data_IF_341990262870
#
_entry.id   IF_341990262870
#
_cell.length_a   1.000
_cell.length_b   1.000
_cell.length_c   1.000
_cell.angle_alpha   90.00
_cell.angle_beta   90.00
_cell.angle_gamma   90.00
#
_symmetry.space_group_name_H-M   'P 1'
#
loop_
_entity.id
_entity.type
_entity.pdbx_description
1 polymer ?
#
# COMPACT_ATOMS: atom_id res chain seq x y z
N UNK A 1 44.31 2.16 0.98
CA UNK A 1 43.29 1.89 0.48
C UNK A 1 42.75 2.37 -0.80
N UNK A 2 42.96 1.79 -1.90
CA UNK A 2 42.47 1.97 -3.60
C UNK A 2 40.97 2.21 -3.14
N UNK A 3 40.14 3.32 -3.68
CA UNK A 3 38.37 3.56 -3.94
C UNK A 3 38.24 2.39 -4.72
N UNK A 4 37.61 1.65 -4.28
CA UNK A 4 36.79 0.45 -5.14
C UNK A 4 35.88 1.34 -6.14
N UNK A 5 36.06 1.10 -6.91
CA UNK A 5 35.67 2.28 -8.16
C UNK A 5 33.74 1.48 -9.02
N UNK A 6 33.41 0.76 -7.89
CA UNK A 6 31.90 0.18 -7.78
C UNK A 6 31.22 0.38 -6.46
N UNK A 7 30.18 0.57 -6.65
CA UNK A 7 29.07 0.71 -5.36
C UNK A 7 28.37 -0.96 -5.12
N UNK A 8 28.84 -1.34 -3.98
CA UNK A 8 28.09 -2.13 -3.92
C UNK A 8 26.42 -2.12 -2.62
N UNK A 9 25.90 -2.95 -3.69
CA UNK A 9 24.24 -2.42 -2.92
C UNK A 9 23.92 -4.21 -2.37
N UNK A 10 23.34 -4.08 -1.26
CA UNK A 10 22.83 -4.93 -0.58
C UNK A 10 21.71 -5.28 -0.68
N UNK A 11 21.12 -6.52 -0.82
CA UNK A 11 19.53 -6.99 -0.84
C UNK A 11 19.05 -7.91 -0.63
N UNK A 12 18.14 -8.33 0.45
CA UNK A 12 17.51 -9.96 1.04
C UNK A 12 16.79 -10.12 0.23
N UNK A 13 15.92 -11.64 0.53
CA UNK A 13 15.03 -11.85 -0.07
C UNK A 13 13.39 -11.22 1.05
N UNK A 14 12.20 -11.18 0.71
CA UNK A 14 11.51 -10.41 1.08
C UNK A 14 10.18 -11.97 0.62
N UNK A 15 9.39 -11.36 2.03
CA UNK A 15 7.85 -12.13 1.02
C UNK A 15 6.99 -11.09 0.76
N UNK A 16 7.15 -9.83 1.19
CA UNK A 16 6.02 -8.88 1.38
C UNK A 16 6.32 -7.75 0.27
N UNK A 17 7.06 -7.51 -0.05
CA UNK A 17 7.60 -6.60 -0.86
C UNK A 17 8.19 -7.06 -2.23
N UNK A 18 8.50 -6.27 -3.27
CA UNK A 18 9.20 -6.45 -4.20
C UNK A 18 10.55 -5.84 -4.89
N UNK A 19 11.67 -5.31 -3.41
CA UNK A 19 12.56 -4.44 -2.96
C UNK A 19 13.64 -5.22 -3.65
N UNK A 20 13.76 -6.50 -4.24
CA UNK A 20 15.18 -7.19 -4.84
C UNK A 20 14.74 -7.25 -6.04
N UNK A 21 13.34 -7.02 -6.70
CA UNK A 21 13.14 -6.84 -8.21
C UNK A 21 13.38 -5.58 -9.12
N UNK A 22 12.82 -4.65 -7.45
CA UNK A 22 12.86 -3.15 -7.83
C UNK A 22 14.32 -2.96 -8.39
N UNK A 23 15.64 -3.00 -7.36
CA UNK A 23 16.42 -2.52 -6.99
C UNK A 23 17.48 -3.44 -8.25
N UNK A 24 16.85 -4.59 -8.68
CA UNK A 24 18.10 -5.09 -9.80
C UNK A 24 17.47 -4.61 -11.09
N UNK A 25 16.41 -4.51 -11.40
CA UNK A 25 15.72 -3.30 -12.73
C UNK A 25 16.61 -1.82 -12.32
N UNK A 26 16.58 -1.70 -11.40
CA UNK A 26 17.32 -0.17 -11.00
C UNK A 26 18.63 -0.51 -11.67
N UNK A 27 19.58 -1.22 -11.11
CA UNK A 27 20.88 -1.86 -11.23
C UNK A 27 21.21 -1.90 -12.58
N UNK A 28 20.14 -2.55 -13.50
CA UNK A 28 20.27 -2.78 -14.88
C UNK A 28 20.06 -1.24 -15.95
N UNK A 29 19.26 -0.41 -15.11
CA UNK A 29 19.09 0.29 -16.02
C UNK A 29 19.85 1.58 -15.92
N UNK A 30 21.02 1.50 -14.66
CA UNK A 30 21.38 2.94 -14.32
C UNK A 30 23.38 2.30 -14.18
N UNK A 31 23.40 0.58 -13.89
CA UNK A 31 24.33 -0.24 -14.31
C UNK A 31 25.43 0.20 -15.27
N UNK A 32 24.57 0.64 -16.08
CA UNK A 32 25.77 0.80 -17.50
C UNK A 32 26.48 2.46 -17.36
N UNK A 33 25.97 3.29 -16.44
CA UNK A 33 26.62 4.89 -16.26
C UNK A 33 27.47 4.77 -15.17
N UNK A 34 27.68 3.63 -14.10
CA UNK A 34 28.08 3.50 -12.71
C UNK A 34 28.55 1.91 -12.33
N UNK A 35 29.75 1.52 -12.29
CA UNK A 35 29.87 0.01 -12.31
C UNK A 35 28.99 0.19 -10.60
N UNK A 36 27.68 -0.79 -10.26
CA UNK A 36 26.48 -1.27 -9.77
C UNK A 36 26.86 -2.60 -9.85
N UNK A 37 27.52 -2.86 -8.29
CA UNK A 37 27.03 -4.19 -8.17
C UNK A 37 26.06 -4.97 -7.18
N UNK A 38 25.11 -6.08 -7.63
CA UNK A 38 24.44 -6.31 -6.48
C UNK A 38 24.84 -7.29 -5.81
N UNK A 39 24.75 -7.38 -4.36
CA UNK A 39 25.00 -8.33 -3.56
C UNK A 39 23.78 -8.85 -2.80
N UNK A 40 23.11 -10.15 -2.88
CA UNK A 40 22.38 -10.87 -2.05
C UNK A 40 23.15 -11.43 -0.66
N UNK A 41 21.77 -11.09 0.22
CA UNK A 41 22.33 -11.70 2.15
C UNK A 41 20.99 -12.04 2.41
N UNK A 42 20.95 -13.67 3.13
CA UNK A 42 20.03 -14.42 3.44
C UNK A 42 19.01 -13.82 4.45
N UNK A 43 19.79 -12.68 5.11
CA UNK A 43 18.65 -12.25 6.40
C UNK A 43 19.18 -10.97 6.52
N UNK A 44 17.99 -9.77 6.95
CA UNK A 44 18.11 -8.16 7.15
C UNK A 44 19.47 -8.10 8.24
N UNK A 45 18.99 -8.88 8.86
CA UNK A 45 19.89 -8.03 10.08
C UNK A 45 21.45 -8.36 9.65
N UNK A 46 22.09 -9.79 9.09
CA UNK A 46 23.20 -9.53 8.24
C UNK A 46 23.33 -8.99 7.08
N UNK A 47 22.22 -8.19 6.95
CA UNK A 47 22.52 -6.98 5.28
C UNK A 47 22.72 -5.50 6.49
N UNK A 48 21.74 -5.11 7.55
CA UNK A 48 22.17 -4.27 7.91
C UNK A 48 23.74 -4.33 9.01
N UNK A 49 23.96 -4.96 9.41
CA UNK A 49 25.64 -5.48 9.95
C UNK A 49 26.25 -5.06 9.06
N UNK A 50 26.07 -6.00 8.00
CA UNK A 50 27.12 -5.64 6.25
C UNK A 50 27.55 -4.60 6.07
N UNK A 51 26.19 -3.47 6.02
CA UNK A 51 26.38 -1.78 5.65
C UNK A 51 27.29 -1.33 7.22
N UNK A 52 26.88 -1.21 7.78
CA UNK A 52 27.20 -0.83 9.49
C UNK A 52 29.11 -1.17 9.06
N UNK A 53 29.42 -2.34 8.88
CA UNK A 53 31.00 -2.99 9.27
C UNK A 53 31.57 -2.25 7.56
N UNK A 54 30.69 -1.38 6.95
CA UNK A 54 31.37 -0.95 5.53
C UNK A 54 32.01 -1.78 4.31
N UNK A 55 31.59 -3.31 4.60
CA UNK A 55 31.66 -4.18 3.57
C UNK A 55 30.86 -4.16 2.35
N UNK A 56 29.24 -3.58 2.25
CA UNK A 56 28.16 -2.75 1.61
C UNK A 56 28.24 -0.89 1.86
N UNK A 57 27.98 -0.51 0.67
CA UNK A 57 27.80 0.82 0.79
C UNK A 57 26.30 1.14 0.81
N UNK A 58 25.15 0.44 0.21
CA UNK A 58 23.70 0.96 0.47
C UNK A 58 23.04 -0.34 0.70
N UNK A 59 22.19 -0.49 1.27
CA UNK A 59 21.19 -1.30 1.17
C UNK A 59 19.78 -1.17 0.96
N UNK A 60 18.87 -1.72 -0.14
CA UNK A 60 17.85 -1.58 -1.06
C UNK A 60 17.05 -2.27 0.46
N UNK A 61 16.25 -1.72 1.17
CA UNK A 61 15.14 -2.57 1.93
C UNK A 61 13.50 -1.52 2.14
N UNK A 62 12.74 -2.27 2.23
CA UNK A 62 11.37 -1.30 2.60
C UNK A 62 11.06 -0.69 3.59
N UNK A 63 10.27 -0.16 3.76
CA UNK A 63 9.56 1.18 4.24
C UNK A 63 9.10 0.40 5.52
N UNK A 64 9.17 -0.42 5.79
CA UNK A 64 8.41 -1.64 6.07
C UNK A 64 9.52 -2.05 7.44
N UNK A 65 10.16 -3.07 7.00
CA UNK A 65 11.82 -3.32 6.96
C UNK A 65 12.50 -2.23 7.96
N UNK A 66 12.42 -1.03 7.20
CA UNK A 66 13.04 0.38 7.97
C UNK A 66 12.59 0.77 9.38
N UNK A 67 11.66 0.67 9.17
CA UNK A 67 10.39 0.64 10.79
C UNK A 67 9.94 -0.41 11.55
N UNK A 68 10.68 -1.49 11.13
CA UNK A 68 10.11 -2.49 11.74
C UNK A 68 11.71 -2.83 12.66
N UNK A 69 13.64 -2.84 11.83
CA UNK A 69 14.91 -2.96 12.34
C UNK A 69 15.16 -1.56 13.01
N UNK A 70 16.03 -2.26 13.98
CA UNK A 70 17.18 -1.42 14.54
C UNK A 70 18.16 -1.07 13.28
N UNK A 71 17.73 0.40 13.05
CA UNK A 71 18.65 1.22 12.13
C UNK A 71 19.54 2.33 12.55
N UNK A 72 19.85 2.34 13.84
CA UNK A 72 21.20 3.04 14.68
C UNK A 72 22.27 3.27 13.59
N UNK A 73 22.73 4.83 13.39
CA UNK A 73 23.98 4.80 12.49
C UNK A 73 23.62 5.02 10.97
N UNK A 74 22.21 4.73 10.58
CA UNK A 74 21.85 4.49 9.14
C UNK A 74 21.45 5.97 9.21
N UNK A 75 21.30 6.14 7.20
CA UNK A 75 20.18 7.15 7.07
C UNK A 75 19.62 6.61 5.47
N UNK A 76 18.18 7.40 5.54
CA UNK A 76 17.48 7.24 4.18
C UNK A 76 18.45 7.86 3.03
N UNK A 77 19.46 7.65 2.07
CA UNK A 77 19.83 7.98 1.24
C UNK A 77 18.44 8.65 -0.03
N UNK A 78 17.59 7.90 -0.05
CA UNK A 78 16.81 8.32 -1.10
C UNK A 78 15.53 6.82 -1.31
N UNK A 79 14.53 7.12 -1.94
CA UNK A 79 13.71 6.20 -2.67
C UNK A 79 13.71 5.89 -4.28
N UNK A 80 14.08 4.89 -4.66
CA UNK A 80 13.28 4.49 -5.81
C UNK A 80 11.95 4.89 -6.39
N UNK A 81 11.80 4.77 -7.60
CA UNK A 81 10.63 5.21 -8.04
C UNK A 81 9.65 4.44 -7.65
N UNK A 82 8.41 4.70 -6.94
CA UNK A 82 7.16 3.82 -6.54
C UNK A 82 6.51 3.25 -7.93
N UNK A 83 6.46 2.00 -8.25
CA UNK A 83 6.19 1.50 -9.31
C UNK A 83 5.03 0.68 -9.34
N UNK A 84 5.07 0.13 -8.19
CA UNK A 84 3.65 -1.27 -8.05
C UNK A 84 3.53 -0.88 -6.66
N UNK A 85 2.81 -0.04 -6.27
CA UNK A 85 2.16 0.14 -4.99
C UNK A 85 0.78 -0.39 -4.81
N UNK A 86 0.62 -1.08 -6.05
CA UNK A 86 -0.96 -2.25 -5.62
C UNK A 86 -1.05 -4.06 -5.69
N UNK A 87 -1.55 -4.20 -4.92
CA UNK A 87 -2.05 -5.63 -4.95
C UNK A 87 -2.76 -6.51 -6.16
N UNK A 88 -2.64 -7.52 -6.30
CA UNK A 88 -2.98 -8.15 -7.22
C UNK A 88 -3.60 -9.72 -6.76
N UNK A 89 -4.94 -9.88 -7.15
CA UNK A 89 -5.43 -11.48 -6.94
C UNK A 89 -5.15 -12.28 -7.99
N UNK A 90 -4.35 -13.94 -7.59
CA UNK A 90 -4.02 -14.45 -8.57
C UNK A 90 -5.01 -15.66 -8.76
N UNK A 91 -6.06 -16.14 -9.34
CA UNK A 91 -6.86 -17.10 -9.46
C UNK A 91 -7.05 -17.16 -11.12
N UNK A 92 -7.99 -18.17 -11.47
CA UNK A 92 -8.21 -18.36 -13.16
C UNK A 92 -9.34 -16.95 -13.34
N UNK A 93 -10.05 -17.19 -12.80
CA UNK A 93 -11.08 -15.28 -13.13
C UNK A 93 -11.36 -14.55 -11.98
N UNK A 94 -11.33 -13.27 -12.75
CA UNK A 94 -11.48 -12.19 -12.25
C UNK A 94 -12.12 -11.95 -10.97
N UNK A 95 -11.99 -11.45 -9.70
CA UNK A 95 -12.95 -11.44 -8.66
C UNK A 95 -14.50 -11.61 -8.86
N UNK A 96 -14.23 -10.73 -9.88
CA UNK A 96 -16.10 -10.35 -9.71
C UNK A 96 -16.96 -11.76 -10.05
N UNK A 97 -16.23 -12.51 -11.14
CA UNK A 97 -16.40 -14.17 -11.65
C UNK A 97 -16.21 -15.08 -10.74
N UNK A 98 -15.65 -15.32 -9.83
CA UNK A 98 -14.90 -15.93 -8.30
C UNK A 98 -16.41 -16.95 -8.23
N UNK A 99 -16.87 -18.41 -8.45
CA UNK A 99 -17.75 -19.05 -7.64
C UNK A 99 -17.89 -18.16 -6.04
N UNK A 100 -19.45 -18.65 -5.95
CA UNK A 100 -19.54 -18.24 -4.67
C UNK A 100 -18.89 -19.08 -3.05
N UNK A 101 -18.71 -18.44 -2.15
CA UNK A 101 -17.74 -19.47 -1.13
C UNK A 101 -16.33 -19.44 -1.69
N UNK A 102 -15.87 -19.42 -2.88
CA UNK A 102 -14.70 -18.98 -3.19
C UNK A 102 -13.60 -18.91 -2.03
N UNK A 103 -12.43 -19.77 -2.23
CA UNK A 103 -11.36 -19.34 -0.76
C UNK A 103 -10.56 -18.76 -1.17
N UNK A 104 -10.59 -17.61 -0.80
CA UNK A 104 -9.46 -16.79 -1.66
C UNK A 104 -8.66 -16.13 0.38
N UNK A 105 -7.03 -16.50 -0.09
CA UNK A 105 -5.76 -16.49 1.10
C UNK A 105 -5.62 -15.06 0.82
N UNK A 106 -5.79 -14.40 2.06
CA UNK A 106 -5.28 -12.85 2.11
C UNK A 106 -4.54 -12.57 3.70
N UNK A 107 -3.17 -12.50 3.18
CA UNK A 107 -2.22 -12.00 4.90
C UNK A 107 -3.52 -10.88 5.61
N UNK A 108 -3.45 -9.50 4.83
CA UNK A 108 -3.19 -8.85 5.66
C UNK A 108 -5.06 -8.27 5.71
N UNK A 109 -5.40 -7.69 6.94
CA UNK A 109 -6.82 -7.37 7.19
C UNK A 109 -7.03 -6.58 6.34
N UNK A 110 -7.07 -5.25 6.20
CA UNK A 110 -7.29 -4.05 5.45
C UNK A 110 -7.95 -4.86 3.81
N UNK A 111 -7.00 -5.68 3.32
CA UNK A 111 -7.49 -6.17 2.12
C UNK A 111 -8.35 -7.42 2.13
N UNK A 112 -8.43 -7.84 3.05
CA UNK A 112 -9.50 -8.65 3.85
C UNK A 112 -10.80 -8.09 4.16
N UNK A 113 -10.79 -6.86 4.00
CA UNK A 113 -12.10 -6.26 4.60
C UNK A 113 -12.38 -5.33 3.40
N UNK A 114 -11.23 -5.15 2.43
CA UNK A 114 -11.88 -4.06 1.07
C UNK A 114 -12.47 -5.50 0.11
N UNK A 115 -11.91 -6.86 0.41
CA UNK A 115 -12.58 -7.97 -0.62
C UNK A 115 -13.84 -8.87 -0.17
N UNK A 116 -14.15 -7.91 1.17
CA UNK A 116 -15.40 -8.41 1.72
C UNK A 116 -16.72 -7.19 1.62
N UNK A 117 -16.01 -6.37 0.94
CA UNK A 117 -16.91 -4.68 0.71
C UNK A 117 -17.21 -5.19 -1.33
N UNK A 118 -16.03 -5.82 -1.55
CA UNK A 118 -16.37 -6.08 -3.11
C UNK A 118 -17.20 -7.16 -3.29
N UNK A 119 -16.93 -8.46 -2.63
CA UNK A 119 -17.70 -10.00 -2.51
C UNK A 119 -17.79 -10.74 -1.08
N UNK A 120 -18.95 -10.13 -0.31
CA UNK A 120 -19.55 -10.39 0.77
C UNK A 120 -19.48 -12.06 1.14
N UNK A 121 -19.53 -12.85 -0.02
CA UNK A 121 -19.61 -14.20 -0.02
C UNK A 121 -18.60 -15.30 -0.49
N UNK A 122 -17.19 -14.39 -0.31
CA UNK A 122 -15.92 -15.22 -0.48
C UNK A 122 -15.28 -15.79 1.04
N UNK A 123 -15.03 -16.87 1.12
CA UNK A 123 -14.21 -17.50 2.12
C UNK A 123 -12.61 -16.95 2.20
N UNK A 124 -12.36 -15.89 3.20
CA UNK A 124 -11.35 -14.94 3.50
C UNK A 124 -10.56 -16.30 4.51
N UNK A 125 -8.84 -16.24 4.23
CA UNK A 125 -8.29 -17.27 4.68
C UNK A 125 -6.95 -17.01 4.80
N UNK A 126 -6.43 -17.14 6.20
CA UNK A 126 -5.19 -16.72 6.18
C UNK A 126 -3.69 -18.08 5.15
N UNK A 127 -2.68 -18.13 5.42
CA UNK A 127 -2.21 -18.86 4.78
C UNK A 127 -1.97 -19.77 6.12
N UNK A 128 -1.91 -19.32 7.52
CA UNK A 128 -1.77 -19.99 8.53
C UNK A 128 -3.62 -20.89 8.52
N UNK A 129 -4.27 -20.34 8.51
CA UNK A 129 -5.52 -20.98 8.54
C UNK A 129 -6.06 -21.92 7.23
N UNK A 130 -4.62 -22.20 5.98
CA UNK A 130 -4.82 -23.14 4.81
C UNK A 130 -3.80 -23.88 5.60
N UNK A 131 -2.77 -23.90 6.11
CA UNK A 131 -1.67 -24.95 6.56
C UNK A 131 -2.41 -25.41 7.74
N UNK A 132 -3.47 -25.28 8.60
CA UNK A 132 -4.10 -25.83 9.65
C UNK A 132 -5.09 -26.75 8.75
N UNK A 133 -5.27 -26.43 7.94
CA UNK A 133 -6.91 -27.29 7.17
C UNK A 133 -5.69 -28.56 6.36
N UNK A 134 -4.90 -27.99 5.82
CA UNK A 134 -3.93 -29.19 5.31
C UNK A 134 -3.35 -29.88 6.01
N UNK A 135 -3.56 -29.27 7.25
CA UNK A 135 -2.47 -30.02 7.56
C UNK A 135 -0.79 -29.98 7.53
N UNK A 136 -0.47 -28.98 6.99
CA UNK A 136 0.59 -28.56 6.71
C UNK A 136 1.44 -27.20 7.39
N UNK A 137 0.65 -27.36 8.65
CA UNK A 137 1.50 -26.37 9.54
C UNK A 137 3.32 -26.22 9.82
N UNK A 138 3.58 -27.89 9.98
CA UNK A 138 5.31 -27.69 10.13
C UNK A 138 6.04 -27.72 8.85
N UNK A 139 5.23 -27.64 7.56
CA UNK A 139 6.06 -27.77 6.32
C UNK A 139 5.75 -26.15 5.96
N UNK A 140 5.27 -25.37 6.53
CA UNK A 140 5.46 -23.52 6.44
C UNK A 140 6.32 -22.90 7.55
N UNK A 141 6.39 -23.24 8.57
CA UNK A 141 6.66 -22.93 9.40
C UNK A 141 9.26 -23.32 9.20
N UNK A 142 8.85 -24.28 8.24
CA UNK A 142 10.71 -24.62 7.85
C UNK A 142 10.67 -23.85 6.22
N UNK A 143 9.61 -22.84 5.84
CA UNK A 143 9.86 -22.59 4.54
C UNK A 143 10.33 -21.00 4.93
N UNK A 144 11.09 -20.93 3.70
CA UNK A 144 11.79 -19.90 3.59
C UNK A 144 10.78 -18.71 2.92
N UNK A 145 11.00 -17.71 2.69
CA UNK A 145 9.87 -16.22 2.60
C UNK A 145 9.97 -16.42 0.90
N UNK A 146 10.74 -16.70 0.49
CA UNK A 146 10.57 -16.84 -1.40
C UNK A 146 9.61 -18.15 -1.68
N UNK A 147 9.51 -18.63 -0.62
CA UNK A 147 9.05 -20.01 -0.98
C UNK A 147 7.65 -19.90 -0.95
N UNK A 148 7.09 -19.75 0.27
CA UNK A 148 5.47 -19.32 0.73
C UNK A 148 4.43 -18.94 -1.09
N UNK A 149 4.79 -17.89 -1.48
CA UNK A 149 4.42 -17.88 -2.60
C UNK A 149 4.25 -19.07 -3.98
N UNK A 150 4.94 -19.96 -4.15
CA UNK A 150 5.08 -21.17 -5.03
C UNK A 150 4.45 -22.14 -4.56
N UNK A 151 4.35 -22.10 -3.22
CA UNK A 151 3.84 -23.52 -2.18
C UNK A 151 1.98 -22.54 -2.38
N UNK A 152 1.81 -21.73 -2.29
CA UNK A 152 0.13 -21.02 -2.52
C UNK A 152 -0.21 -21.47 -4.03
N UNK A 153 0.36 -21.25 -5.21
CA UNK A 153 0.19 -21.60 -6.42
C UNK A 153 -0.40 -22.65 -6.17
N UNK A 154 0.61 -24.00 -5.87
CA UNK A 154 0.96 -25.25 -6.13
C UNK A 154 -0.82 -25.36 -5.44
N UNK A 155 -0.64 -24.97 -4.17
CA UNK A 155 -2.10 -25.24 -3.20
C UNK A 155 -3.39 -24.90 -4.27
N UNK A 156 -3.50 -23.82 -5.15
CA UNK A 156 -4.23 -23.24 -5.78
C UNK A 156 -4.66 -23.72 -7.09
N UNK A 157 -3.56 -24.85 -7.79
CA UNK A 157 -3.81 -25.50 -8.46
C UNK A 157 -4.09 -26.78 -8.01
N UNK A 158 -3.83 -27.40 -6.67
CA UNK A 158 -4.49 -28.82 -7.09
C UNK A 158 -5.77 -28.23 -6.23
N UNK A 159 -6.32 -27.39 -6.47
CA UNK A 159 -8.12 -27.22 -6.07
C UNK A 159 -7.81 -26.52 -4.41
N UNK A 160 -7.09 -26.14 -4.05
CA UNK A 160 -7.39 -26.45 -2.17
C UNK A 160 -7.74 -25.14 -1.73
N UNK A 161 -7.10 -23.85 -2.84
CA UNK A 161 -7.76 -22.48 -2.50
C UNK A 161 -8.17 -21.93 -3.92
N UNK A 162 -8.98 -21.39 -4.23
CA UNK A 162 -9.55 -20.72 -5.81
C UNK A 162 -8.39 -19.83 -6.29
N UNK A 163 -7.70 -18.94 -4.74
CA UNK A 163 -7.11 -17.78 -5.29
C UNK A 163 -6.57 -16.94 -4.38
N UNK A 164 -5.06 -16.51 -4.23
CA UNK A 164 -4.71 -15.67 -3.15
C UNK A 164 -4.12 -14.48 -3.58
N UNK A 165 -4.10 -13.14 -2.52
CA UNK A 165 -3.81 -12.09 -2.86
C UNK A 165 -2.82 -11.77 -2.50
N UNK A 166 -1.52 -10.82 -3.75
CA UNK A 166 0.10 -11.49 -3.62
C UNK A 166 0.01 -9.64 -3.94
N UNK A 167 1.46 -9.10 -3.25
CA UNK A 167 1.97 -7.66 -3.77
C UNK A 167 2.63 -7.76 -5.39
N UNK A 168 1.51 -6.55 -6.11
CA UNK A 168 2.03 -6.78 -7.39
C UNK A 168 3.83 -7.22 -7.91
N UNK A 169 4.59 -6.39 -7.09
CA UNK A 169 5.95 -6.39 -6.98
C UNK A 169 6.58 -8.10 -7.29
N UNK A 170 6.30 -8.72 -6.13
CA UNK A 170 5.93 -10.00 -5.76
C UNK A 170 5.52 -10.92 -7.26
N UNK A 171 4.49 -10.54 -7.01
CA UNK A 171 3.93 -11.56 -8.22
C UNK A 171 5.03 -11.78 -9.62
N UNK A 172 5.42 -10.49 -9.66
CA UNK A 172 6.59 -10.30 -10.77
C UNK A 172 7.57 -10.94 -10.87
N UNK A 173 8.12 -11.32 -9.72
CA UNK A 173 9.18 -11.68 -9.45
C UNK A 173 9.31 -13.50 -9.64
N UNK A 174 7.54 -14.44 -9.48
CA UNK A 174 7.49 -15.35 -9.55
C UNK A 174 6.98 -16.04 -10.69
N UNK A 175 7.15 -17.03 -11.32
CA UNK A 175 6.74 -18.08 -12.27
C UNK A 175 5.10 -18.34 -12.28
N UNK A 176 4.33 -17.46 -11.53
CA UNK A 176 2.81 -17.99 -11.62
C UNK A 176 2.00 -18.21 -12.81
N UNK A 177 1.36 -19.27 -12.69
CA UNK A 177 0.18 -19.77 -14.15
C UNK A 177 -1.21 -19.20 -13.93
N UNK A 178 -1.38 -18.75 -12.70
CA UNK A 178 -2.83 -18.22 -12.13
C UNK A 178 -2.97 -17.01 -13.10
N UNK A 179 -3.73 -16.17 -13.56
CA UNK A 179 -4.07 -15.00 -14.62
C UNK A 179 -4.10 -14.02 -12.65
N UNK A 180 -3.29 -13.12 -13.30
CA UNK A 180 -3.62 -11.69 -12.65
C UNK A 180 -4.21 -10.97 -12.80
N UNK A 181 -5.24 -10.28 -11.72
CA UNK A 181 -6.05 -9.59 -11.72
C UNK A 181 -5.66 -8.19 -10.28
N UNK A 182 -5.59 -7.12 -11.20
CA UNK A 182 -5.15 -6.08 -10.33
C UNK A 182 -6.22 -6.02 -9.37
N UNK A 183 -5.81 -5.74 -7.90
CA UNK A 183 -6.40 -4.98 -6.69
C UNK A 183 -6.05 -3.14 -6.94
N UNK A 184 -6.70 -2.47 -7.46
CA UNK A 184 -6.20 -1.19 -7.76
C UNK A 184 -7.52 0.10 -7.47
N UNK A 185 -6.78 1.17 -7.49
CA UNK A 185 -7.62 2.62 -6.87
C UNK A 185 -9.06 2.73 -7.57
N UNK A 186 -9.02 2.31 -8.34
CA UNK A 186 -10.61 2.53 -9.22
C UNK A 186 -11.22 3.45 -9.46
N UNK A 187 -9.64 4.28 -10.40
CA UNK A 187 -9.79 6.10 -10.45
C UNK A 187 -10.76 6.16 -11.68
N UNK A 188 -11.40 5.19 -12.73
CA UNK A 188 -12.10 5.30 -13.71
C UNK A 188 -13.91 5.88 -13.34
N UNK A 189 -14.54 6.77 -13.57
CA UNK A 189 -15.96 6.75 -12.88
C UNK A 189 -17.15 5.57 -13.46
N UNK A 190 -16.26 4.80 -14.74
CA UNK A 190 -17.36 3.43 -14.83
C UNK A 190 -16.44 2.30 -14.00
N UNK A 191 -15.93 2.41 -13.07
CA UNK A 191 -15.44 1.53 -11.90
C UNK A 191 -16.42 1.70 -10.96
N UNK A 192 -16.83 0.79 -10.45
CA UNK A 192 -17.48 0.71 -8.97
C UNK A 192 -16.73 1.02 -7.87
N UNK A 193 -17.22 1.89 -6.83
CA UNK A 193 -15.93 2.56 -6.11
C UNK A 193 -16.04 0.65 -4.82
N UNK A 194 -17.17 0.01 -4.60
CA UNK A 194 -16.63 -1.35 -4.17
C UNK A 194 -15.65 -2.36 -4.63
N UNK A 195 -14.42 -1.74 -5.68
CA UNK A 195 -13.60 -2.46 -6.06
C UNK A 195 -12.49 -1.79 -5.87
N UNK A 196 -12.59 -0.64 -5.00
CA UNK A 196 -10.98 0.34 -4.94
C UNK A 196 -10.68 -0.55 -3.87
N UNK A 197 -9.35 -0.53 -3.27
CA UNK A 197 -8.34 -0.89 -3.15
C UNK A 197 -7.05 -0.16 -2.59
N UNK A 198 -7.54 0.60 -1.84
CA UNK A 198 -6.46 1.51 -0.95
C UNK A 198 -5.60 0.63 -0.29
N UNK A 199 -4.14 0.83 -0.86
CA UNK A 199 -3.09 -0.22 -0.52
C UNK A 199 -3.16 0.48 1.37
N UNK A 200 -2.02 -0.15 2.19
CA UNK A 200 -1.83 -0.31 3.29
C UNK A 200 -0.45 1.08 3.71
N UNK A 201 -0.76 1.92 4.25
CA UNK A 201 0.37 2.79 4.50
C UNK A 201 2.12 2.08 4.23
N UNK A 202 2.71 3.12 3.21
CA UNK A 202 4.45 2.65 2.97
C UNK A 202 4.24 1.79 2.08
N UNK A 203 3.01 0.84 1.63
CA UNK A 203 3.38 0.07 0.43
C UNK A 203 4.40 0.45 -0.85
N UNK A 204 5.19 -0.78 -0.85
CA UNK A 204 5.56 -0.49 -2.84
C UNK A 204 6.19 0.41 -2.62
N UNK A 205 7.12 1.01 -1.47
CA UNK A 205 8.59 1.86 -1.25
C UNK A 205 9.43 0.89 -1.24
N UNK A 206 10.44 0.94 -1.97
CA UNK A 206 11.85 0.34 -1.86
C UNK A 206 12.96 1.77 -1.53
N UNK A 207 13.37 1.61 -0.17
CA UNK A 207 13.88 2.94 0.36
C UNK A 207 15.94 2.45 0.19
N UNK A 208 16.69 3.42 0.18
CA UNK A 208 18.36 3.03 -0.54
C UNK A 208 18.55 3.77 1.24
N UNK A 209 19.04 2.52 1.87
CA UNK A 209 19.64 3.26 3.35
C UNK A 209 21.40 2.84 2.82
N UNK A 210 22.16 3.63 3.66
CA UNK A 210 23.69 4.23 3.43
C UNK A 210 23.64 4.68 5.49
N UNK A 211 25.03 4.59 5.17
CA UNK A 211 25.65 5.14 6.33
C UNK A 211 25.91 6.64 6.29
N UNK A 212 25.58 7.01 7.67
CA UNK A 212 25.68 8.52 7.29
C UNK A 212 27.38 9.40 6.63
N UNK A 213 26.81 10.19 6.31
CA UNK A 213 27.50 10.82 5.16
C UNK A 213 28.17 10.49 4.01
N UNK A 214 27.51 9.53 3.46
CA UNK A 214 27.36 8.88 1.85
C UNK A 214 26.98 10.38 0.81
N UNK A 215 27.84 10.39 -0.23
CA UNK A 215 27.84 10.95 -1.15
C UNK A 215 26.29 10.76 -1.90
N UNK A 216 25.01 11.34 -1.29
CA UNK A 216 23.80 11.09 -2.14
C UNK A 216 24.41 11.53 -3.88
N UNK A 217 24.97 11.96 -4.74
CA UNK A 217 25.05 12.81 -5.46
C UNK A 217 25.99 11.01 -6.43
N UNK A 218 26.11 10.25 -5.53
CA UNK A 218 26.83 8.95 -6.64
C UNK A 218 25.37 8.24 -7.03
N UNK A 219 24.20 8.50 -6.47
CA UNK A 219 23.03 7.58 -6.47
C UNK A 219 21.65 8.11 -7.20
N UNK A 220 22.25 9.82 -7.53
CA UNK A 220 20.96 10.53 -7.72
C UNK A 220 20.08 10.24 -8.66
N UNK A 221 20.72 9.94 -9.70
CA UNK A 221 20.05 9.34 -11.03
C UNK A 221 19.04 8.06 -10.66
N UNK A 222 18.80 7.59 -9.59
CA UNK A 222 18.16 6.49 -9.29
C UNK A 222 17.16 6.76 -8.24
N UNK A 223 17.05 7.99 -7.94
CA UNK A 223 16.08 8.60 -6.89
C UNK A 223 15.31 9.14 -7.32
N UNK A 224 14.00 9.10 -6.61
CA UNK A 224 12.73 10.07 -7.18
C UNK A 224 12.27 10.43 -5.91
N UNK A 225 12.48 11.57 -5.87
CA UNK A 225 11.58 12.99 -5.39
C UNK A 225 10.42 13.38 -5.13
N UNK A 226 9.37 12.47 -5.92
CA UNK A 226 8.07 12.54 -5.84
C UNK A 226 7.72 11.05 -5.04
N UNK A 227 8.50 10.42 -4.80
CA UNK A 227 8.49 8.90 -4.31
C UNK A 227 8.74 9.46 -2.69
N UNK A 228 10.29 10.45 -2.52
CA UNK A 228 10.54 10.75 -1.07
C UNK A 228 9.26 11.18 -0.83
N UNK A 229 8.38 12.14 -1.30
CA UNK A 229 7.93 13.25 -0.71
C UNK A 229 6.55 12.47 -0.24
N UNK A 230 6.16 11.53 -0.84
CA UNK A 230 4.43 10.25 -0.61
C UNK A 230 5.01 9.58 0.41
N UNK A 231 6.66 9.39 0.27
CA UNK A 231 7.07 8.19 1.93
C UNK A 231 6.73 9.00 2.88
N UNK A 232 7.31 10.25 2.81
CA UNK A 232 7.07 10.96 4.00
C UNK A 232 5.83 11.40 4.65
N UNK A 233 4.89 11.78 4.07
CA UNK A 233 3.74 12.16 4.35
C UNK A 233 3.01 10.89 4.83
N UNK A 234 2.73 9.46 3.66
CA UNK A 234 2.58 8.33 4.74
C UNK A 234 3.23 7.49 6.13
N UNK A 235 4.41 7.93 5.84
CA UNK A 235 5.14 8.13 7.16
C UNK A 235 4.53 8.53 8.25
N UNK A 236 4.13 10.23 8.56
CA UNK A 236 3.63 11.23 9.28
C UNK A 236 1.98 10.80 9.32
N UNK A 237 1.49 10.23 8.27
CA UNK A 237 0.08 9.71 8.58
C UNK A 237 0.06 8.49 9.75
N UNK A 238 1.26 7.21 9.70
CA UNK A 238 0.92 6.01 10.68
C UNK A 238 1.54 6.63 11.33
N UNK A 239 2.52 7.40 11.69
CA UNK A 239 2.92 7.76 13.21
C UNK A 239 1.89 8.44 14.09
N UNK A 240 1.07 9.34 13.29
CA UNK A 240 -0.18 9.67 14.20
C UNK A 240 -1.45 9.09 14.28
N UNK A 241 -1.52 7.62 13.34
CA UNK A 241 -2.12 6.65 13.59
C UNK A 241 -2.40 6.25 14.56
N UNK A 242 -3.96 5.74 15.86
CA UNK A 242 -3.83 4.59 17.09
C UNK A 242 -2.79 3.27 16.37
N UNK A 243 -2.27 2.96 17.18
CA UNK A 243 -1.59 1.33 16.82
C UNK A 243 -2.42 0.19 16.53
N UNK A 244 -3.48 0.28 17.49
CA UNK A 244 -4.97 -0.47 16.70
C UNK A 244 -5.30 -0.18 15.42
N UNK A 245 -5.37 0.86 14.41
CA UNK A 245 -5.87 1.42 13.53
C UNK A 245 -4.67 1.22 12.20
N UNK A 246 -3.76 0.74 12.55
CA UNK A 246 -2.45 0.67 11.68
C UNK A 246 -2.51 -0.47 10.37
N UNK A 247 -3.51 -2.28 11.36
CA UNK A 247 -3.38 -2.79 10.29
C UNK A 247 -4.43 -2.71 9.64
N UNK A 248 -5.60 -1.88 9.60
CA UNK A 248 -7.20 -1.63 8.94
C UNK A 248 -7.53 -0.32 8.32
N UNK A 249 -5.69 0.37 8.15
CA UNK A 249 -6.15 1.53 7.47
C UNK A 249 -5.23 1.20 6.62
N UNK A 250 -6.05 2.04 5.31
CA UNK A 250 -5.29 2.29 4.00
C UNK A 250 -5.17 3.91 4.11
N UNK A 251 -3.95 4.16 2.97
CA UNK A 251 -3.40 5.45 2.95
C UNK A 251 -2.64 5.24 1.43
N UNK A 252 -2.82 6.23 0.79
CA UNK A 252 -2.06 6.36 -0.42
C UNK A 252 -1.95 7.57 -0.79
N UNK A 253 -0.76 8.07 -1.13
CA UNK A 253 -0.17 9.27 -1.24
C UNK A 253 0.68 9.08 -3.02
N UNK A 254 0.60 10.39 -3.82
CA UNK A 254 1.16 9.80 -5.34
C UNK A 254 1.01 11.69 -5.51
N UNK A 255 1.93 11.96 -6.41
CA UNK A 255 2.54 12.85 -6.91
C UNK A 255 1.92 13.00 -8.34
N UNK A 256 0.73 13.59 -8.91
CA UNK A 256 0.39 13.65 -10.47
C UNK A 256 0.08 14.75 -11.40
N UNK A 257 -0.02 14.62 -12.23
CA UNK A 257 0.18 16.02 -13.32
C UNK A 257 -1.12 16.70 -13.26
N UNK A 258 -1.39 17.78 -13.10
CA UNK A 258 -2.90 18.56 -13.13
C UNK A 258 -3.44 18.04 -14.20
N UNK A 259 -3.04 17.98 -15.38
CA UNK A 259 -4.17 17.01 -16.38
C UNK A 259 -4.86 15.90 -16.28
N UNK A 260 -4.14 15.35 -15.38
CA UNK A 260 -4.90 14.07 -14.48
C UNK A 260 -6.20 14.56 -14.21
N UNK A 261 -6.08 15.83 -13.34
CA UNK A 261 -6.76 16.07 -12.80
C UNK A 261 -8.31 16.82 -13.51
N UNK A 262 -7.53 17.96 -14.03
CA UNK A 262 -8.87 18.46 -15.12
C UNK A 262 -9.45 17.01 -16.06
N UNK A 263 -8.85 16.34 -16.25
CA UNK A 263 -9.88 14.68 -17.17
C UNK A 263 -10.28 14.41 -16.21
N UNK A 264 -10.65 13.82 -14.69
CA UNK A 264 -11.12 13.36 -14.11
C UNK A 264 -12.41 14.51 -13.55
N UNK A 265 -11.87 15.73 -13.18
CA UNK A 265 -12.87 16.91 -12.95
C UNK A 265 -14.36 17.46 -13.82
N UNK A 266 -13.41 16.95 -14.93
CA UNK A 266 -14.44 17.26 -16.36
C UNK A 266 -14.90 15.99 -16.76
N UNK A 267 -14.63 14.73 -16.91
CA UNK A 267 -15.15 13.60 -16.46
C UNK A 267 -16.67 13.54 -15.89
N UNK A 268 -16.04 13.79 -14.18
CA UNK A 268 -17.56 13.69 -13.14
C UNK A 268 -18.12 14.86 -13.10
N UNK A 269 -17.65 15.60 -14.19
CA UNK A 269 -18.48 17.21 -13.69
C UNK A 269 -18.87 18.01 -12.64
N UNK A 270 -17.37 17.84 -11.74
CA UNK A 270 -16.95 18.63 -10.63
C UNK A 270 -16.52 19.69 -10.74
N UNK A 271 -17.11 20.87 -11.00
CA UNK A 271 -17.01 22.02 -10.70
C UNK A 271 -16.38 22.79 -9.83
N UNK A 272 -16.25 21.84 -8.36
CA UNK A 272 -15.77 22.39 -7.18
C UNK A 272 -13.91 22.31 -7.92
N UNK A 273 -14.00 20.99 -7.97
CA UNK A 273 -12.54 20.83 -8.37
C UNK A 273 -11.57 21.65 -9.46
N UNK A 274 -13.02 21.76 -10.34
CA UNK A 274 -12.40 22.47 -11.78
C UNK A 274 -11.88 23.74 -11.07
N UNK A 275 -12.88 24.27 -10.21
CA UNK A 275 -12.76 25.39 -9.83
C UNK A 275 -11.15 25.78 -9.15
N UNK A 276 -11.07 24.87 -8.11
CA UNK A 276 -10.13 24.89 -7.21
C UNK A 276 -9.01 24.54 -8.56
N UNK A 277 -8.59 24.14 -9.61
CA UNK A 277 -7.83 23.94 -10.22
C UNK A 277 -7.20 25.25 -11.56
N UNK A 278 -8.37 26.26 -11.25
CA UNK A 278 -8.27 27.54 -11.95
C UNK A 278 -7.14 28.69 -11.42
N UNK A 279 -5.96 29.20 -12.25
CA UNK A 279 -5.25 30.09 -11.66
C UNK A 279 -6.34 31.68 -11.40
N UNK A 280 -6.27 31.71 -9.89
CA UNK A 280 -6.96 33.10 -9.73
C UNK A 280 -6.77 34.23 -10.14
N UNK A 281 -4.87 33.97 -10.63
CA UNK A 281 -4.29 35.48 -11.09
C UNK A 281 -4.38 35.81 -12.74
N UNK A 282 -4.89 34.42 -13.10
CA UNK A 282 -4.74 34.70 -14.78
C UNK A 282 -5.95 34.76 -15.71
N UNK A 283 -5.68 35.14 -16.62
CA UNK A 283 -7.31 35.79 -17.30
C UNK A 283 -8.26 33.99 -17.32
N UNK A 284 -9.54 34.20 -17.20
CA UNK A 284 -10.47 33.49 -17.24
C UNK A 284 -10.02 32.00 -17.75
N UNK A 285 -10.18 30.96 -17.09
CA UNK A 285 -10.22 29.53 -17.82
C UNK A 285 -8.81 29.47 -17.78
N UNK A 286 -7.69 30.07 -17.54
CA UNK A 286 -6.41 29.80 -17.15
C UNK A 286 -5.71 28.66 -16.14
N UNK A 287 -5.60 27.33 -16.00
CA UNK A 287 -5.55 26.74 -14.84
C UNK A 287 -3.92 26.48 -14.40
N UNK A 288 -3.79 26.52 -13.03
CA UNK A 288 -2.70 26.51 -12.37
C UNK A 288 -1.59 25.45 -12.95
N UNK A 289 -0.37 25.82 -13.31
CA UNK A 289 0.69 24.52 -13.71
C UNK A 289 1.30 24.07 -12.85
N UNK A 290 1.92 22.77 -12.53
CA UNK A 290 2.59 22.20 -11.86
C UNK A 290 1.86 20.79 -11.49
N UNK A 291 2.18 19.75 -10.68
CA UNK A 291 1.71 18.62 -10.23
C UNK A 291 0.98 19.07 -8.76
N UNK A 292 0.21 18.30 -8.58
CA UNK A 292 -0.68 17.78 -7.24
C UNK A 292 0.04 16.83 -6.35
N UNK A 293 -0.60 16.73 -5.32
CA UNK A 293 -0.23 15.59 -4.49
C UNK A 293 -1.82 15.47 -4.27
N UNK A 294 -2.24 14.01 -4.53
CA UNK A 294 -3.78 13.06 -4.16
C UNK A 294 -3.26 12.56 -2.68
N UNK A 295 -4.00 12.65 -1.91
CA UNK A 295 -3.90 11.77 -0.42
C UNK A 295 -5.37 11.04 -0.16
N UNK A 296 -5.39 9.59 0.09
CA UNK A 296 -6.31 8.96 0.18
C UNK A 296 -6.12 8.15 1.64
N UNK A 297 -6.96 8.39 2.17
CA UNK A 297 -7.10 7.45 3.22
C UNK A 297 -8.67 6.70 3.61
N UNK A 298 -8.54 5.30 3.99
CA UNK A 298 -9.56 4.55 4.18
C UNK A 298 -9.89 3.74 5.28
N UNK A 299 -10.28 3.30 6.14
CA UNK A 299 -10.58 2.35 6.45
C UNK A 299 -12.18 1.46 6.59
N UNK A 300 -12.42 0.40 6.98
CA UNK A 300 -13.56 -0.12 7.09
C UNK A 300 -13.88 -0.55 8.21
N UNK A 301 -15.52 -1.48 8.19
CA UNK A 301 -15.75 -2.63 9.23
C UNK A 301 -15.27 -3.88 8.94
N UNK A 302 -15.09 -4.72 9.77
CA UNK A 302 -14.63 -6.16 9.28
C UNK A 302 -15.76 -6.80 8.12
N UNK A 303 -16.93 -6.73 8.34
CA UNK A 303 -17.51 -7.02 6.93
C UNK A 303 -17.79 -6.34 6.01
N UNK A 304 -16.86 -5.18 5.67
CA UNK A 304 -16.72 -4.40 4.47
C UNK A 304 -17.95 -4.01 4.18
N UNK A 305 -18.98 -3.52 4.72
CA UNK A 305 -20.30 -2.64 4.64
C UNK A 305 -20.17 -1.73 4.84
N UNK A 306 -19.60 -1.35 5.69
CA UNK A 306 -19.14 0.22 6.22
C UNK A 306 -17.94 0.82 5.76
N UNK A 307 -17.48 2.01 4.91
CA UNK A 307 -16.44 2.90 4.81
C UNK A 307 -16.75 3.84 5.20
N UNK A 308 -15.11 4.05 5.71
CA UNK A 308 -14.80 5.63 6.32
C UNK A 308 -13.81 6.38 5.15
N UNK A 309 -13.67 7.34 4.72
CA UNK A 309 -12.81 7.82 3.63
C UNK A 309 -12.63 8.90 3.57
N UNK A 310 -11.14 9.75 3.58
CA UNK A 310 -11.07 11.21 2.73
C UNK A 310 -10.18 11.16 2.22
N UNK A 311 -10.56 12.19 1.11
CA UNK A 311 -9.62 12.43 -0.21
C UNK A 311 -9.15 13.63 -0.36
N UNK A 312 -8.23 14.02 -0.29
CA UNK A 312 -7.68 15.47 -0.40
C UNK A 312 -6.36 15.57 -1.88
N UNK A 313 -6.40 16.37 -2.41
CA UNK A 313 -5.79 16.69 -3.35
C UNK A 313 -5.17 18.98 -3.06
N UNK A 314 -4.02 18.37 -3.41
CA UNK A 314 -3.33 20.01 -2.60
C UNK A 314 -1.90 20.39 -3.55
N UNK A 315 -1.30 21.29 -3.33
CA UNK A 315 -0.23 21.88 -4.44
C UNK A 315 1.06 21.08 -3.44
N UNK A 316 2.00 20.94 -3.80
CA UNK A 316 3.72 20.42 -3.03
C UNK A 316 4.08 20.69 -1.77
N UNK A 317 3.93 22.36 -2.28
CA UNK A 317 3.83 23.26 -1.20
C UNK A 317 3.45 23.10 0.37
N UNK A 318 1.93 22.84 0.34
CA UNK A 318 0.89 22.74 0.98
C UNK A 318 0.85 21.07 1.42
N UNK A 319 1.64 20.44 0.80
CA UNK A 319 1.53 19.00 1.18
C UNK A 319 1.15 18.20 2.67
N UNK A 320 2.20 19.38 3.40
CA UNK A 320 2.32 18.65 5.13
C UNK A 320 1.09 19.70 5.49
N UNK A 321 0.48 20.23 5.64
CA UNK A 321 -0.82 21.02 6.47
C UNK A 321 -1.89 20.18 5.09
N UNK A 322 -2.21 19.84 3.79
CA UNK A 322 -2.86 19.08 3.32
C UNK A 322 -3.41 17.32 3.89
N UNK A 323 -2.16 16.74 3.99
CA UNK A 323 -1.72 15.74 4.86
C UNK A 323 -2.13 15.76 6.59
N UNK A 324 -1.62 17.02 7.46
CA UNK A 324 -2.48 17.59 9.11
C UNK A 324 -3.99 17.52 8.81
N UNK A 325 -4.43 18.28 7.71
CA UNK A 325 -5.71 18.32 7.76
C UNK A 325 -6.87 17.23 6.91
N UNK A 326 -6.24 16.37 6.40
CA UNK A 326 -6.70 15.18 6.02
C UNK A 326 -7.07 14.14 6.88
N UNK A 327 -5.68 14.26 8.01
CA UNK A 327 -5.89 12.95 9.19
C UNK A 327 -6.85 13.40 10.05
N UNK A 328 -6.72 15.23 10.57
CA UNK A 328 -7.76 15.21 11.48
C UNK A 328 -9.57 15.03 11.10
N UNK A 329 -9.67 15.86 9.33
CA UNK A 329 -10.94 14.97 8.76
C UNK A 329 -11.12 13.76 9.00
N UNK A 330 -10.55 12.41 8.92
CA UNK A 330 -10.71 11.46 8.70
C UNK A 330 -10.84 10.88 10.35
N UNK A 331 -10.17 11.31 11.27
CA UNK A 331 -10.44 10.91 12.50
C UNK A 331 -11.48 11.29 13.21
N UNK A 332 -12.04 12.47 12.61
CA UNK A 332 -13.16 13.35 12.80
C UNK A 332 -14.29 12.36 12.88
N UNK A 333 -14.35 12.12 11.43
CA UNK A 333 -15.70 11.17 10.88
C UNK A 333 -15.74 9.47 11.57
N UNK A 334 -14.30 9.23 11.64
CA UNK A 334 -14.51 8.03 12.36
C UNK A 334 -14.54 8.00 14.05
N UNK A 335 -14.63 8.95 14.60
CA UNK A 335 -14.97 9.05 15.85
C UNK A 335 -16.66 9.39 16.20
N UNK A 336 -17.19 10.09 14.96
CA UNK A 336 -18.57 9.93 14.67
C UNK A 336 -19.23 8.94 14.32
N UNK A 337 -18.56 8.06 13.35
CA UNK A 337 -19.14 6.50 12.98
C UNK A 337 -19.23 5.72 14.04
N UNK A 338 -18.05 5.54 14.97
CA UNK A 338 -17.82 4.48 16.01
C UNK A 338 -18.57 5.11 17.42
N UNK A 339 -18.91 6.30 17.92
CA UNK A 339 -19.57 6.87 18.84
C UNK A 339 -20.75 6.14 18.86
N UNK A 340 -21.37 5.81 20.15
CA UNK A 340 -22.65 5.64 20.03
C UNK A 340 -23.85 6.72 20.08
N UNK A 341 -24.15 6.37 19.28
CA UNK A 341 -25.51 7.68 18.98
C UNK A 341 -26.51 7.57 19.94
N UNK A 342 -26.93 8.45 20.88
CA UNK A 342 -27.98 8.40 21.63
C UNK A 342 -29.26 8.21 20.88
N UNK A 343 -29.69 7.21 20.71
CA UNK A 343 -30.68 7.02 20.53
C UNK A 343 -32.05 7.99 20.56
N UNK A 344 -32.25 8.95 20.01
CA UNK A 344 -32.91 10.15 20.46
C UNK A 344 -34.47 9.51 20.78
N UNK A 345 -34.87 9.46 21.48
CA UNK A 345 -36.29 8.28 21.88
C UNK A 345 -37.09 9.26 21.55
N UNK A 346 -37.12 9.21 19.65
CA UNK A 346 -38.37 9.83 19.32
C UNK A 346 -39.25 8.03 19.39
N UNK A 347 -40.06 7.82 20.41
CA UNK A 347 -41.24 7.20 20.00
C UNK A 347 -41.88 7.45 18.41
N UNK A 348 -41.02 7.20 17.26
CA UNK A 348 -41.67 7.10 16.24
C UNK A 348 -43.03 5.87 15.99
N UNK A 349 -44.21 6.23 16.73
CA UNK A 349 -45.31 5.88 16.54
C UNK A 349 -45.29 4.96 15.09
N UNK A 350 -45.61 3.70 14.97
CA UNK A 350 -45.19 2.58 13.95
C UNK A 350 -44.15 2.12 13.44
N UNK A 351 -42.98 2.79 13.79
CA UNK A 351 -41.82 1.88 13.63
C UNK A 351 -41.44 0.24 14.03
N UNK A 352 -41.08 -0.60 13.43
CA UNK A 352 -40.98 -2.37 13.73
C UNK A 352 -40.38 -1.76 14.79
N UNK A 353 -40.36 -2.98 15.95
CA UNK A 353 -39.13 -3.21 17.05
C UNK A 353 -37.93 -3.70 16.42
N UNK A 354 -37.76 -4.48 15.44
CA UNK A 354 -36.57 -4.66 14.71
C UNK A 354 -35.54 -3.39 14.49
N UNK A 355 -36.07 -2.28 14.27
CA UNK A 355 -35.25 -0.80 13.95
C UNK A 355 -34.88 -0.38 15.37
N UNK A 356 -35.48 -0.93 16.82
CA UNK A 356 -34.97 -0.28 17.74
C UNK A 356 -33.86 -0.90 18.30
N UNK A 357 -33.56 -2.01 18.34
CA UNK A 357 -32.42 -3.08 18.41
C UNK A 357 -31.53 -2.80 17.03
N UNK A 358 -31.71 -1.53 16.19
CA UNK A 358 -30.28 -1.55 15.77
C UNK A 358 -28.92 -0.88 16.43
N UNK A 359 -27.59 -1.33 16.03
CA UNK A 359 -26.59 -0.83 16.94
C UNK A 359 -26.29 0.72 16.84
N UNK A 360 -26.28 1.75 18.16
CA UNK A 360 -26.19 3.14 17.62
C UNK A 360 -24.94 3.33 17.50
N UNK A 361 -24.14 2.69 16.75
CA UNK A 361 -23.51 2.98 16.08
C UNK A 361 -23.51 2.76 14.70
N UNK A 362 -22.51 4.03 13.74
CA UNK A 362 -22.65 3.68 12.29
C UNK A 362 -21.73 2.39 11.90
N UNK A 363 -20.71 2.64 12.95
CA UNK A 363 -19.53 1.66 11.90
C UNK A 363 -18.81 0.97 13.30
N UNK A 364 -18.95 -0.06 13.81
CA UNK A 364 -17.62 -1.19 14.55
C UNK A 364 -16.23 -1.78 14.02
N UNK A 365 -15.40 -1.76 14.55
CA UNK A 365 -13.97 -1.71 14.13
C UNK A 365 -13.32 -3.15 14.48
N UNK A 366 -13.66 -3.58 15.82
CA UNK A 366 -13.53 -5.09 16.38
C UNK A 366 -14.11 -5.63 15.93
N UNK A 367 -15.52 -6.44 15.35
CA UNK A 367 -15.80 -7.25 14.97
C UNK A 367 -15.84 -7.80 13.71
#
# INVERSE_FOLDING_TARGET
MEKSEYLVILTTPSRNDGVRLQIERAVGTHGKHRDLRLKQLPHMETALQTLRDGTGDILAMSAFDWHGNDVDGLSIAGLLPRKEPTWVLVADDKPEYLEQGARVVCEHELLRRQMRRMRPDLVLETIEDVAARLKAKGTIADMDDEEIWPWMEEQRLEGNIDGFIVPRAVHAGHRMKGRRHTLGLQRDQTENNRERFIPPPLHGFTLLVTRQGFPKASIVEMLDPSAELAYRLETAILERLDPSLRPIVGAYVEQRKISTFLKKATQENDEALLTSLVDPNKKRGVFKSGPRIEMLIETLNPSGTVTAACERIVQPENSHLGMVNLLKEFMELLSVMTTDHEATKRNIIGMPASFMDASPRLMDLDE
#
